data_IF_284100141444
#
_entry.id   IF_284100141444
#
_cell.length_a   1.000
_cell.length_b   1.000
_cell.length_c   1.000
_cell.angle_alpha   90.00
_cell.angle_beta   90.00
_cell.angle_gamma   90.00
#
_symmetry.space_group_name_H-M   'P 1'
#
loop_
_entity.id
_entity.type
_entity.pdbx_description
1 polymer ?
#
# COMPACT_ATOMS: atom_id res chain seq x y z
N UNK A 1 -45.04 -9.31 -5.81
CA UNK A 1 -43.46 -8.91 -6.95
C UNK A 1 -42.87 -7.87 -5.79
N UNK A 2 -41.71 -8.43 -4.84
CA UNK A 2 -40.93 -8.06 -4.02
C UNK A 2 -39.70 -8.40 -4.51
N UNK A 3 -38.60 -7.65 -5.59
CA UNK A 3 -37.47 -8.15 -5.19
C UNK A 3 -36.99 -6.96 -6.42
N UNK A 4 -36.54 -5.89 -6.02
CA UNK A 4 -35.84 -4.74 -6.52
C UNK A 4 -35.29 -3.45 -5.92
N UNK A 5 -34.96 -3.62 -5.03
CA UNK A 5 -34.44 -2.62 -3.58
C UNK A 5 -33.28 -3.36 -2.69
N UNK A 6 -32.44 -3.57 -3.30
CA UNK A 6 -31.19 -4.01 -2.60
C UNK A 6 -30.02 -3.97 -3.46
N UNK A 7 -29.47 -3.06 -4.57
CA UNK A 7 -28.62 -2.83 -5.55
C UNK A 7 -27.81 -1.78 -5.64
N UNK A 8 -28.40 -0.83 -4.94
CA UNK A 8 -28.09 0.63 -4.93
C UNK A 8 -27.30 1.01 -3.76
N UNK A 9 -27.33 0.62 -2.91
CA UNK A 9 -26.31 0.94 -1.57
C UNK A 9 -24.98 -0.11 -1.26
N UNK A 10 -24.69 -0.92 -2.35
CA UNK A 10 -23.65 -1.59 -2.37
C UNK A 10 -22.44 -1.09 -2.79
N UNK A 11 -22.64 -0.23 -3.53
CA UNK A 11 -22.01 0.70 -4.72
C UNK A 11 -20.97 1.83 -4.31
N UNK A 12 -21.97 2.64 -3.06
CA UNK A 12 -21.33 3.66 -2.48
C UNK A 12 -20.12 3.15 -1.35
N UNK A 13 -20.41 1.81 -0.78
CA UNK A 13 -19.38 1.67 0.38
C UNK A 13 -17.73 0.99 -0.72
N UNK A 14 -18.15 0.58 -2.20
CA UNK A 14 -16.69 0.15 -2.70
C UNK A 14 -16.13 1.40 -3.58
N UNK A 15 -16.83 2.61 -3.79
CA UNK A 15 -16.17 3.91 -4.20
C UNK A 15 -15.35 4.37 -3.19
N UNK A 16 -15.23 4.29 -1.84
CA UNK A 16 -14.60 4.53 -0.47
C UNK A 16 -13.61 3.98 -0.35
N UNK A 17 -13.57 2.73 -0.59
CA UNK A 17 -12.56 1.87 -0.22
C UNK A 17 -11.48 2.18 -1.49
N UNK A 18 -11.74 2.32 -2.55
CA UNK A 18 -10.59 2.66 -3.59
C UNK A 18 -10.21 4.05 -3.61
N UNK A 19 -10.87 4.94 -2.47
CA UNK A 19 -9.83 6.18 -3.00
C UNK A 19 -9.04 6.43 -1.80
N UNK A 20 -9.32 5.50 -0.37
CA UNK A 20 -8.03 5.30 0.35
C UNK A 20 -6.67 4.55 0.07
N UNK A 21 -6.54 3.69 -1.08
CA UNK A 21 -6.05 2.61 -1.45
C UNK A 21 -5.38 3.64 -2.92
N UNK A 22 -5.80 4.78 -2.91
CA UNK A 22 -4.59 5.49 -4.12
C UNK A 22 -4.37 6.42 -3.06
N UNK A 23 -5.23 7.30 -2.11
CA UNK A 23 -3.78 8.58 -1.59
C UNK A 23 -2.90 7.71 -0.50
N UNK A 24 -3.49 6.69 0.01
CA UNK A 24 -2.12 5.91 0.42
C UNK A 24 -0.81 5.68 -0.06
N UNK A 25 -0.99 5.09 -1.67
CA UNK A 25 -0.25 5.14 -2.52
C UNK A 25 0.69 6.04 -3.05
N UNK A 26 -0.04 6.96 -3.24
CA UNK A 26 0.63 8.46 -3.46
C UNK A 26 1.50 9.29 -1.78
N UNK A 27 1.06 9.21 -1.28
CA UNK A 27 1.75 9.38 0.22
C UNK A 27 3.31 8.49 0.48
N UNK A 28 3.09 6.99 -0.16
CA UNK A 28 3.98 6.48 -0.13
C UNK A 28 5.14 6.63 -0.82
N UNK A 29 4.86 7.04 -2.28
CA UNK A 29 5.59 7.13 -3.48
C UNK A 29 6.35 8.86 -3.27
N UNK A 30 5.33 9.34 -2.52
CA UNK A 30 6.06 10.68 -2.13
C UNK A 30 7.05 11.14 -1.33
N UNK A 31 6.96 9.83 -0.09
CA UNK A 31 8.37 10.05 0.82
C UNK A 31 9.08 8.91 0.05
N UNK A 32 8.92 8.16 -0.62
CA UNK A 32 9.96 7.03 -1.17
C UNK A 32 10.91 7.54 -2.61
N UNK A 33 10.14 8.42 -3.43
CA UNK A 33 10.88 8.83 -5.18
C UNK A 33 11.38 9.68 -4.36
N UNK A 34 13.23 10.02 -4.68
CA UNK A 34 13.46 11.14 -4.58
C UNK A 34 13.81 12.02 -5.91
N UNK A 35 13.57 10.68 -7.00
CA UNK A 35 13.38 10.89 -8.34
C UNK A 35 12.39 10.65 -9.05
N UNK A 36 12.44 10.98 -10.15
CA UNK A 36 10.94 9.86 -11.23
C UNK A 36 11.97 8.74 -11.27
N UNK A 37 12.85 8.93 -11.56
CA UNK A 37 13.69 7.01 -11.96
C UNK A 37 13.21 6.27 -10.37
N UNK A 38 12.87 6.48 -9.63
CA UNK A 38 12.69 5.85 -8.45
C UNK A 38 11.08 5.29 -7.85
N UNK A 39 10.39 5.87 -9.15
CA UNK A 39 9.07 5.74 -8.92
C UNK A 39 8.49 4.23 -9.46
N UNK A 40 9.15 3.40 -10.48
CA UNK A 40 8.91 2.19 -10.70
C UNK A 40 9.23 1.21 -9.51
N UNK A 41 10.42 1.19 -8.58
CA UNK A 41 10.72 0.68 -7.26
C UNK A 41 9.72 1.34 -6.35
N UNK A 42 9.71 2.60 -5.98
CA UNK A 42 8.32 2.80 -4.89
C UNK A 42 7.31 1.93 -5.20
N UNK A 43 7.06 2.00 -5.98
CA UNK A 43 5.48 1.60 -6.76
C UNK A 43 5.37 -0.13 -6.38
N UNK A 44 6.76 -0.95 -6.80
CA UNK A 44 7.24 -2.18 -6.10
C UNK A 44 7.01 -2.49 -4.63
N UNK A 45 7.69 -1.17 -4.52
CA UNK A 45 7.87 -1.57 -2.77
C UNK A 45 6.54 -0.99 -2.09
N UNK A 46 6.04 -0.44 -2.25
CA UNK A 46 4.58 -0.30 -1.92
C UNK A 46 3.78 -1.96 -1.77
N UNK A 47 3.90 -2.61 -3.32
CA UNK A 47 2.69 -3.49 -3.18
C UNK A 47 3.63 -4.78 -2.18
N UNK A 48 4.79 -5.06 -2.50
CA UNK A 48 5.22 -6.04 -1.15
C UNK A 48 5.34 -5.58 0.20
N UNK A 49 5.85 -4.40 0.77
CA UNK A 49 5.09 -3.82 1.90
C UNK A 49 3.47 -3.94 2.37
N UNK A 50 2.86 -3.38 1.38
CA UNK A 50 1.24 -3.40 1.30
C UNK A 50 1.07 -4.57 1.62
N UNK A 51 1.06 -5.84 0.93
CA UNK A 51 0.71 -7.12 1.02
C UNK A 51 1.06 -7.73 2.32
N UNK A 52 2.12 -7.46 3.02
CA UNK A 52 2.61 -7.85 4.26
C UNK A 52 2.06 -7.49 5.42
N UNK A 53 2.09 -5.74 5.50
CA UNK A 53 1.87 -5.33 6.56
C UNK A 53 0.59 -4.61 6.58
N UNK A 54 -0.49 -4.90 5.67
CA UNK A 54 -1.96 -4.73 5.77
C UNK A 54 -3.07 -5.31 6.69
N UNK A 55 -2.93 -7.20 6.23
CA UNK A 55 -3.13 -7.58 7.24
C UNK A 55 -2.65 -7.89 8.55
N UNK A 56 -1.85 -7.03 9.20
CA UNK A 56 -1.25 -7.28 10.04
C UNK A 56 -1.70 -5.82 11.02
N UNK A 57 -1.47 -4.75 10.26
CA UNK A 57 -1.95 -3.36 11.12
C UNK A 57 -2.81 -3.22 10.82
N UNK A 58 -3.77 -3.19 9.39
CA UNK A 58 -4.63 -2.94 8.92
C UNK A 58 -4.12 -1.78 7.59
N UNK A 59 -5.05 -1.25 6.91
CA UNK A 59 -4.13 -0.36 5.51
C UNK A 59 -3.70 0.88 5.69
N UNK A 60 -3.70 1.57 7.05
CA UNK A 60 -3.22 2.86 7.36
C UNK A 60 -1.99 2.84 7.65
N UNK A 61 -1.29 1.24 7.69
CA UNK A 61 0.07 1.41 8.62
C UNK A 61 1.64 2.38 7.77
N UNK A 62 1.10 2.74 6.94
CA UNK A 62 1.66 4.62 6.33
C UNK A 62 1.94 5.52 7.07
N UNK A 63 0.56 5.66 8.02
CA UNK A 63 0.25 6.93 8.68
C UNK A 63 0.58 7.06 10.03
N UNK A 64 1.21 5.40 10.26
CA UNK A 64 1.41 5.17 12.04
C UNK A 64 2.82 4.70 11.97
N UNK A 65 3.64 6.01 12.65
CA UNK A 65 4.72 5.77 13.00
C UNK A 65 5.22 5.02 13.96
N UNK A 66 4.34 4.49 14.83
CA UNK A 66 4.32 3.65 16.27
C UNK A 66 4.87 2.22 15.37
N UNK A 67 4.80 1.97 14.46
CA UNK A 67 4.73 0.50 13.82
C UNK A 67 6.05 0.29 13.62
N UNK A 68 7.11 1.52 13.41
CA UNK A 68 8.62 0.73 12.96
C UNK A 68 9.43 0.11 13.90
N UNK A 69 8.81 0.11 15.58
CA UNK A 69 9.32 -0.59 16.91
C UNK A 69 8.66 -2.02 16.64
N UNK A 70 7.95 -2.17 15.75
CA UNK A 70 7.10 -3.66 16.06
C UNK A 70 7.78 -4.74 15.11
N UNK A 71 8.25 -6.16 15.57
CA UNK A 71 8.73 -6.96 14.62
C UNK A 71 8.51 -7.11 13.69
N UNK A 72 7.52 -7.20 13.17
CA UNK A 72 7.33 -7.47 11.58
C UNK A 72 7.22 -6.21 10.51
N UNK A 73 7.60 -5.04 11.19
CA UNK A 73 7.67 -3.50 10.13
C UNK A 73 8.51 -4.03 9.42
N UNK A 74 9.96 -4.05 10.15
CA UNK A 74 11.13 -3.41 9.63
C UNK A 74 11.58 -4.77 8.42
N UNK A 75 11.47 -5.86 9.26
CA UNK A 75 11.89 -7.29 8.13
C UNK A 75 11.12 -6.73 6.79
N UNK A 76 9.30 -6.53 6.87
CA UNK A 76 8.80 -6.17 6.01
C UNK A 76 9.10 -5.61 4.56
N UNK A 77 9.43 -4.22 5.46
CA UNK A 77 10.12 -3.20 4.60
C UNK A 77 11.51 -3.55 4.34
N UNK A 78 11.95 -4.60 4.48
CA UNK A 78 13.53 -4.66 4.02
C UNK A 78 13.22 -6.28 2.83
N UNK A 79 12.13 -6.69 3.28
CA UNK A 79 12.03 -7.46 1.81
C UNK A 79 11.55 -6.84 1.19
N UNK A 80 10.51 -5.89 1.34
CA UNK A 80 9.78 -4.66 -0.01
C UNK A 80 11.39 -4.50 -1.04
N UNK A 81 12.14 -3.87 0.03
CA UNK A 81 13.53 -2.99 -0.65
C UNK A 81 14.25 -4.06 -1.29
N UNK A 82 14.55 -5.56 -1.14
CA UNK A 82 15.28 -6.67 -1.14
C UNK A 82 14.56 -6.84 -2.77
N UNK A 83 13.26 -6.62 -2.86
CA UNK A 83 12.40 -7.80 -3.90
C UNK A 83 12.61 -6.65 -5.18
N UNK A 84 12.65 -5.52 -5.31
CA UNK A 84 12.43 -4.34 -5.88
C UNK A 84 13.89 -3.16 -6.18
N UNK A 85 15.00 -3.68 -5.85
CA UNK A 85 16.10 -3.44 -6.25
C UNK A 85 16.70 -3.96 -6.99
N UNK A 86 16.51 -5.58 -7.08
CA UNK A 86 17.39 -6.21 -8.36
C UNK A 86 16.33 -6.38 -9.16
N UNK A 87 15.17 -5.74 -9.44
CA UNK A 87 14.27 -5.46 -10.60
C UNK A 87 14.20 -4.58 -11.14
N UNK A 88 14.69 -3.51 -10.10
CA UNK A 88 15.16 -2.39 -11.16
C UNK A 88 16.47 -1.15 -10.93
N UNK A 89 17.46 -1.71 -9.57
CA UNK A 89 18.78 -1.43 -10.01
C UNK A 89 19.68 -2.70 -10.20
N UNK A 90 19.95 -3.59 -11.05
CA UNK A 90 20.75 -4.52 -11.16
C UNK A 90 21.96 -4.03 -11.82
N UNK A 91 22.66 -4.54 -10.40
CA UNK A 91 24.84 -4.20 -10.67
C UNK A 91 25.26 -4.33 -11.99
#
# INVERSE_FOLDING_TARGET
MKKFIVLLSGAMVLSSLTGCDYIRRVEFLDKCAATPSDEPFCKCAFKVADRQLSPAYGKTWIYRPDLAELPLFGPAMQQAERQCLNAYYPD
#
